data_IF_359446055345
#
_entry.id   IF_359446055345
#
_cell.length_a   1.000
_cell.length_b   1.000
_cell.length_c   1.000
_cell.angle_alpha   90.00
_cell.angle_beta   90.00
_cell.angle_gamma   90.00
#
_symmetry.space_group_name_H-M   'P 1'
#
loop_
_entity.id
_entity.type
_entity.pdbx_description
1 polymer ?
#
# COMPACT_ATOMS: atom_id res chain seq x y z
N UNK A 1 -9.41 -5.65 20.69
CA UNK A 1 -9.57 -6.36 19.94
C UNK A 1 -7.55 -5.72 19.06
N UNK A 2 -6.61 -6.30 19.42
CA UNK A 2 -5.39 -5.96 18.65
C UNK A 2 -5.61 -5.82 16.85
N UNK A 3 -5.59 -4.47 16.71
CA UNK A 3 -5.41 -4.35 15.20
C UNK A 3 -4.22 -4.37 14.72
N UNK A 4 -3.32 -5.64 13.67
CA UNK A 4 -2.32 -5.56 12.83
C UNK A 4 -1.23 -3.93 13.07
N UNK A 5 -1.89 -2.72 12.93
CA UNK A 5 -1.26 -1.56 12.55
C UNK A 5 -2.00 -0.73 14.14
N UNK A 6 -1.14 -0.69 14.81
CA UNK A 6 -1.51 0.79 16.25
C UNK A 6 -1.84 1.65 15.31
N UNK A 7 -2.48 2.43 15.49
CA UNK A 7 -2.96 3.91 14.68
C UNK A 7 -2.71 4.83 16.16
N UNK A 8 -2.36 4.44 16.74
CA UNK A 8 -2.81 5.45 18.23
C UNK A 8 -0.92 5.67 18.61
N UNK A 9 -0.14 5.01 18.14
CA UNK A 9 1.14 5.26 18.34
C UNK A 9 1.13 6.20 18.22
N UNK A 10 1.78 7.55 19.72
CA UNK A 10 2.12 8.96 19.91
C UNK A 10 3.16 9.93 19.19
N UNK A 11 3.59 8.80 18.63
CA UNK A 11 5.03 9.33 17.54
C UNK A 11 4.06 10.63 16.57
N UNK A 12 5.26 11.48 16.46
CA UNK A 12 4.68 12.43 14.96
C UNK A 12 5.01 12.27 13.83
N UNK A 13 3.32 11.18 13.30
CA UNK A 13 3.50 10.54 12.07
C UNK A 13 3.60 11.43 11.16
N UNK A 14 4.71 11.65 9.88
CA UNK A 14 4.82 12.00 8.79
C UNK A 14 4.59 11.86 7.63
N UNK A 15 3.05 12.55 7.67
CA UNK A 15 2.49 11.80 6.29
C UNK A 15 3.11 12.57 5.03
N UNK A 16 3.35 12.02 4.00
CA UNK A 16 4.09 12.45 2.89
C UNK A 16 3.20 12.99 2.65
N UNK A 17 3.78 14.33 1.53
CA UNK A 17 2.58 15.16 0.59
C UNK A 17 2.07 14.82 -0.31
N UNK A 18 0.91 15.49 -0.75
CA UNK A 18 0.34 14.50 -1.52
C UNK A 18 0.88 15.45 -2.81
N UNK A 19 1.06 13.78 -3.59
CA UNK A 19 1.50 14.15 -5.24
C UNK A 19 0.46 14.45 -6.29
N UNK A 20 -0.42 14.00 -5.74
CA UNK A 20 -1.79 14.08 -6.73
C UNK A 20 -2.88 14.65 -6.08
N UNK A 21 -3.32 15.49 -6.80
CA UNK A 21 -4.68 16.40 -5.96
C UNK A 21 -6.01 15.69 -6.66
N UNK A 22 -6.18 14.90 -5.54
CA UNK A 22 -8.02 14.20 -5.52
C UNK A 22 -8.82 14.50 -4.48
N UNK A 23 -9.90 14.74 -4.81
CA UNK A 23 -10.58 14.90 -3.68
C UNK A 23 -11.37 13.60 -2.90
N UNK A 24 -11.11 13.55 -1.82
CA UNK A 24 -11.67 12.43 -1.09
C UNK A 24 -13.09 11.55 -1.55
N UNK A 25 -13.74 12.58 -1.76
CA UNK A 25 -14.89 12.09 -2.66
C UNK A 25 -15.62 11.53 -4.01
N UNK A 26 -13.45 11.75 -4.23
CA UNK A 26 -14.16 11.24 -6.22
C UNK A 26 -13.53 9.84 -6.19
N UNK A 27 -13.17 9.30 -4.97
CA UNK A 27 -12.24 7.83 -4.75
C UNK A 27 -13.25 6.97 -4.83
N UNK A 28 -14.06 6.24 -5.94
CA UNK A 28 -14.24 5.13 -5.91
C UNK A 28 -13.19 4.07 -5.89
N UNK A 29 -13.84 3.24 -4.85
CA UNK A 29 -12.83 2.05 -4.40
C UNK A 29 -13.52 0.71 -5.18
N UNK A 30 -12.90 0.12 -6.23
CA UNK A 30 -13.58 -1.27 -6.37
C UNK A 30 -13.03 -2.24 -5.61
N UNK A 31 -13.57 -2.99 -4.65
CA UNK A 31 -12.85 -4.12 -4.17
C UNK A 31 -13.62 -5.49 -4.67
N UNK A 32 -12.56 -6.25 -4.87
CA UNK A 32 -12.10 -7.62 -5.79
C UNK A 32 -12.66 -8.49 -4.62
N UNK A 33 -13.79 -9.50 -4.25
CA UNK A 33 -13.83 -10.48 -3.91
C UNK A 33 -13.75 -11.62 -4.54
N UNK A 34 -12.79 -12.72 -3.70
CA UNK A 34 -12.94 -13.94 -4.30
C UNK A 34 -14.11 -14.90 -5.02
N UNK A 35 -15.02 -14.39 -3.50
CA UNK A 35 -16.71 -15.44 -3.62
C UNK A 35 -17.28 -14.38 -3.58
N UNK A 36 -18.34 -13.85 -4.40
CA UNK A 36 -19.05 -12.56 -4.08
C UNK A 36 -20.47 -13.49 -4.46
N UNK A 37 -21.28 -14.26 -3.61
CA UNK A 37 -22.60 -15.08 -2.75
C UNK A 37 -23.56 -13.69 -3.83
N UNK A 38 -23.88 -12.68 -3.51
CA UNK A 38 -24.39 -11.50 -4.25
C UNK A 38 -24.32 -11.48 -5.39
N UNK A 39 -23.10 -11.53 -6.15
CA UNK A 39 -22.83 -10.88 -7.76
C UNK A 39 -23.99 -12.25 -7.73
N UNK A 40 -23.41 -13.32 -7.49
CA UNK A 40 -23.50 -14.88 -8.03
C UNK A 40 -25.28 -14.72 -7.97
N UNK A 41 -26.26 -14.78 -6.71
CA UNK A 41 -27.55 -14.55 -6.98
C UNK A 41 -28.22 -13.96 -7.56
N UNK A 42 -27.10 -12.29 -7.90
CA UNK A 42 -27.92 -11.35 -8.80
C UNK A 42 -27.75 -11.97 -10.64
N UNK A 43 -26.85 -12.87 -10.75
CA UNK A 43 -27.21 -13.27 -11.93
C UNK A 43 -27.44 -15.17 -12.02
N UNK A 44 -28.77 -15.42 -10.75
CA UNK A 44 -29.47 -16.59 -10.46
C UNK A 44 -28.80 -17.85 -10.14
N UNK A 45 -27.70 -17.34 -9.84
CA UNK A 45 -26.70 -18.74 -9.24
C UNK A 45 -26.81 -18.18 -7.60
N UNK A 46 -27.93 -18.73 -7.18
CA UNK A 46 -28.27 -19.39 -5.62
C UNK A 46 -27.86 -19.93 -4.92
N UNK A 47 -26.08 -20.58 -5.17
CA UNK A 47 -25.29 -21.29 -4.21
C UNK A 47 -24.99 -21.01 -3.10
N UNK A 48 -24.99 -20.35 -2.11
CA UNK A 48 -24.64 -19.82 -0.55
C UNK A 48 -24.42 -20.70 0.19
N UNK A 49 -25.92 -21.40 -0.20
CA UNK A 49 -26.79 -22.26 1.06
C UNK A 49 -25.61 -23.53 0.87
N UNK A 50 -24.88 -24.17 -0.47
CA UNK A 50 -24.27 -25.26 -0.03
C UNK A 50 -23.31 -25.21 0.78
N UNK A 51 -22.56 -24.13 0.57
CA UNK A 51 -21.29 -23.69 1.63
C UNK A 51 -21.46 -23.69 2.84
N UNK A 52 -22.32 -22.24 2.98
CA UNK A 52 -22.58 -21.66 4.40
C UNK A 52 -23.26 -23.17 5.68
N UNK A 53 -24.37 -23.85 5.14
CA UNK A 53 -24.88 -24.91 5.13
C UNK A 53 -23.45 -26.08 6.06
N UNK A 54 -22.68 -26.26 5.28
CA UNK A 54 -21.36 -27.00 5.60
C UNK A 54 -20.73 -26.52 6.80
N UNK A 55 -20.67 -25.31 6.92
CA UNK A 55 -19.98 -24.28 8.08
C UNK A 55 -18.45 -23.57 7.43
N UNK A 56 -18.74 -23.44 5.96
CA UNK A 56 -17.71 -22.61 5.23
C UNK A 56 -17.30 -20.89 5.25
N UNK A 57 -17.78 -20.52 6.02
CA UNK A 57 -18.73 -19.22 5.83
C UNK A 57 -17.47 -18.36 6.25
N UNK A 58 -16.98 -18.96 7.48
CA UNK A 58 -15.44 -18.37 7.66
C UNK A 58 -13.96 -18.47 7.20
N UNK A 59 -14.23 -19.52 6.25
CA UNK A 59 -12.99 -19.68 5.29
C UNK A 59 -13.41 -18.88 3.98
N UNK A 60 -14.51 -18.64 3.34
CA UNK A 60 -14.64 -17.10 2.57
C UNK A 60 -14.96 -15.86 3.02
N UNK A 61 -15.06 -15.61 4.59
CA UNK A 61 -14.43 -14.29 5.45
C UNK A 61 -12.89 -14.46 4.89
N UNK A 62 -11.98 -15.42 5.19
CA UNK A 62 -10.49 -15.69 5.13
C UNK A 62 -10.04 -14.87 3.88
N UNK A 63 -10.59 -15.53 2.88
CA UNK A 63 -10.60 -15.23 1.69
C UNK A 63 -10.67 -14.01 1.22
N UNK A 64 -11.67 -13.25 1.48
CA UNK A 64 -12.10 -12.13 1.03
C UNK A 64 -11.57 -11.00 1.70
N UNK A 65 -11.12 -11.42 3.14
CA UNK A 65 -10.42 -10.46 3.95
C UNK A 65 -10.64 -9.35 4.59
N UNK A 66 -10.05 -8.61 5.50
CA UNK A 66 -10.63 -7.11 5.59
C UNK A 66 -9.81 -6.51 4.50
N UNK A 67 -10.82 -5.13 3.93
CA UNK A 67 -10.62 -4.51 3.64
C UNK A 67 -10.47 -3.00 3.78
N UNK A 68 -8.99 -2.26 3.34
CA UNK A 68 -8.74 -0.93 4.41
C UNK A 68 -9.32 0.24 3.78
N UNK A 69 -10.43 0.54 3.03
CA UNK A 69 -10.36 1.38 2.01
C UNK A 69 -9.94 3.15 2.84
N UNK A 70 -10.15 3.55 3.72
CA UNK A 70 -9.23 4.48 4.30
C UNK A 70 -8.05 4.80 3.81
N UNK A 71 -7.11 3.74 3.94
CA UNK A 71 -5.69 3.16 4.05
C UNK A 71 -5.67 3.24 2.58
N UNK A 72 -5.95 2.67 1.63
CA UNK A 72 -6.19 3.06 -0.14
C UNK A 72 -6.16 4.11 -0.53
N UNK A 73 -7.33 4.86 0.31
CA UNK A 73 -7.94 6.48 -0.31
C UNK A 73 -6.26 7.73 0.56
N UNK A 74 -5.59 7.15 1.54
CA UNK A 74 -4.27 8.07 1.54
C UNK A 74 -3.18 7.58 1.28
N UNK A 75 -3.39 6.32 0.80
CA UNK A 75 -1.91 5.61 -0.39
C UNK A 75 -1.83 6.39 -1.78
N UNK A 76 -2.42 6.38 -2.70
CA UNK A 76 -2.82 6.66 -3.41
C UNK A 76 -2.50 8.24 -4.06
N UNK A 77 -3.02 8.80 -3.16
CA UNK A 77 -2.46 10.88 -3.18
C UNK A 77 -1.06 10.98 -3.02
N UNK A 78 -0.62 9.97 -2.25
CA UNK A 78 0.45 10.09 -1.47
C UNK A 78 2.07 9.79 -2.20
N UNK A 79 1.21 8.32 -3.36
CA UNK A 79 2.28 7.84 -3.95
C UNK A 79 3.04 8.21 -5.15
N UNK A 80 4.47 7.82 -5.14
CA UNK A 80 5.23 8.51 -6.19
C UNK A 80 5.98 7.64 -6.94
N UNK A 81 5.93 7.61 -8.38
CA UNK A 81 6.80 6.67 -9.20
C UNK A 81 8.35 6.75 -8.64
N UNK A 82 8.79 5.77 -8.22
CA UNK A 82 10.63 5.64 -8.22
C UNK A 82 10.97 4.97 -9.16
N UNK A 83 11.54 5.96 -10.36
CA UNK A 83 12.06 4.97 -11.56
C UNK A 83 13.80 5.16 -10.84
N UNK A 84 14.26 4.40 -12.19
CA UNK A 84 15.86 4.82 -12.55
C UNK A 84 16.50 6.03 -12.17
N UNK A 85 15.51 7.23 -12.59
CA UNK A 85 16.12 8.38 -12.50
C UNK A 85 16.10 9.15 -10.95
N UNK A 86 15.14 8.94 -10.57
CA UNK A 86 14.69 8.96 -9.41
C UNK A 86 15.55 8.42 -8.13
N UNK A 87 15.89 7.00 -8.58
CA UNK A 87 16.89 6.59 -7.59
C UNK A 87 18.26 6.70 -7.93
N UNK A 88 19.02 7.26 -9.07
CA UNK A 88 20.38 8.01 -9.12
C UNK A 88 20.25 9.46 -8.95
N UNK A 89 19.28 10.32 -8.61
CA UNK A 89 19.01 11.45 -8.16
C UNK A 89 18.80 11.24 -6.48
N UNK A 90 18.79 10.26 -6.27
CA UNK A 90 18.44 9.87 -4.69
C UNK A 90 20.33 9.66 -4.20
N UNK A 91 20.77 8.64 -4.83
CA UNK A 91 22.08 8.65 -5.03
C UNK A 91 23.08 9.56 -4.81
N UNK A 92 23.14 10.28 -5.83
CA UNK A 92 23.80 12.05 -5.96
C UNK A 92 23.38 12.68 -5.12
N UNK A 93 22.31 12.58 -4.66
CA UNK A 93 21.89 13.61 -3.09
C UNK A 93 22.71 13.26 -1.78
N UNK A 94 22.29 11.55 -1.77
CA UNK A 94 23.15 10.84 -0.49
C UNK A 94 24.77 11.01 -0.92
N UNK A 95 25.59 10.98 -2.07
CA UNK A 95 27.03 11.25 -2.01
C UNK A 95 26.97 13.06 -1.93
N UNK A 96 26.40 14.02 -1.92
CA UNK A 96 26.59 15.49 -2.02
C UNK A 96 26.71 15.63 -0.40
N UNK A 97 25.64 14.81 0.17
CA UNK A 97 25.38 15.46 2.34
C UNK A 97 26.62 14.96 2.30
N UNK A 98 27.76 14.05 2.12
CA UNK A 98 28.98 14.19 2.62
C UNK A 98 29.87 13.88 1.55
N UNK A 99 30.69 15.10 0.55
CA UNK A 99 31.12 14.46 -0.52
C UNK A 99 32.30 13.74 -0.29
N UNK A 100 32.71 14.11 1.38
CA UNK A 100 33.96 13.46 1.70
C UNK A 100 34.20 12.34 1.72
N UNK A 101 33.28 11.72 2.78
CA UNK A 101 32.98 10.71 3.28
C UNK A 101 32.64 9.52 2.39
N UNK A 102 31.42 10.26 1.26
CA UNK A 102 30.45 9.50 0.86
C UNK A 102 31.17 9.28 -0.95
N UNK A 103 31.90 9.98 -1.22
CA UNK A 103 32.84 9.69 -2.76
C UNK A 103 33.19 7.76 -2.79
N UNK A 104 32.66 7.53 -4.04
CA UNK A 104 33.16 6.29 -4.88
C UNK A 104 32.23 5.21 -3.80
N UNK A 105 31.31 5.61 -2.76
CA UNK A 105 30.94 4.53 -2.43
C UNK A 105 29.34 3.82 -3.11
N UNK A 106 29.37 2.82 -3.12
CA UNK A 106 28.43 2.05 -3.46
C UNK A 106 26.80 2.73 -2.93
N UNK A 107 25.89 2.21 -3.30
CA UNK A 107 24.49 2.35 -3.00
C UNK A 107 24.24 1.65 -1.50
N UNK A 108 24.51 0.08 -2.07
CA UNK A 108 24.41 -0.69 -0.09
C UNK A 108 26.01 0.29 0.88
N UNK A 109 26.77 0.66 0.69
CA UNK A 109 27.84 1.37 1.12
C UNK A 109 27.00 2.84 1.83
N UNK A 110 25.94 2.83 0.96
CA UNK A 110 25.47 4.55 1.69
C UNK A 110 24.53 4.37 1.89
N UNK A 111 23.75 2.68 2.64
CA UNK A 111 22.50 2.73 3.32
C UNK A 111 21.33 2.55 2.24
N UNK A 112 21.44 3.07 1.02
CA UNK A 112 20.48 2.84 0.10
C UNK A 112 20.11 1.74 -0.58
N UNK A 113 18.97 1.53 -0.73
CA UNK A 113 18.62 0.26 -1.32
C UNK A 113 18.87 0.18 -2.49
N UNK A 114 19.31 -0.77 -3.47
CA UNK A 114 19.70 -0.96 -4.65
C UNK A 114 18.24 -1.06 -5.70
N UNK A 115 18.79 -0.48 -6.69
CA UNK A 115 17.30 -0.22 -7.72
C UNK A 115 17.03 -1.32 -8.48
N UNK A 116 16.19 -2.32 -8.42
CA UNK A 116 15.96 -3.44 -9.48
C UNK A 116 14.79 -3.22 -10.60
N UNK A 117 13.82 -2.27 -10.10
CA UNK A 117 12.58 -1.82 -11.18
C UNK A 117 12.17 -0.88 -10.94
N UNK A 118 11.08 -0.54 -11.20
CA UNK A 118 10.23 0.89 -11.06
C UNK A 118 9.40 0.24 -10.07
N UNK A 119 9.02 1.10 -8.92
CA UNK A 119 7.86 0.43 -7.96
C UNK A 119 7.28 2.01 -7.47
N UNK A 120 6.02 2.04 -7.33
CA UNK A 120 5.28 2.86 -6.42
C UNK A 120 5.58 3.15 -4.80
N UNK A 121 6.40 4.10 -4.48
CA UNK A 121 6.61 4.82 -3.04
C UNK A 121 5.43 5.25 -2.14
N UNK A 122 4.80 4.78 -1.52
CA UNK A 122 4.21 5.95 -0.80
C UNK A 122 4.48 5.88 0.95
N UNK A 123 4.51 6.74 1.75
CA UNK A 123 4.74 6.90 3.13
C UNK A 123 3.16 6.86 4.06
N UNK A 124 2.46 5.97 3.76
CA UNK A 124 1.19 6.45 4.36
C UNK A 124 1.25 6.02 6.17
N UNK A 125 1.32 6.91 6.66
CA UNK A 125 0.97 6.31 8.52
C UNK A 125 2.48 5.67 8.87
N UNK A 126 4.05 5.84 8.12
CA UNK A 126 5.15 5.56 8.55
C UNK A 126 5.84 6.74 9.31
N UNK A 127 6.96 6.38 10.58
CA UNK A 127 7.28 7.19 10.79
C UNK A 127 8.63 7.20 10.09
#
# INVERSE_FOLDING_TARGET
>A
QNLPLNSQSGASFFAKGKTMEINYSDFDLVIVQAVDFEALKANDFDVEHFFTDQGWSHFFDSLNGPVYPILVKDFWPRCEIYDKFEADREYTLRVAEDMVNNKGKSREQLGLKEFKETEIRSNVSGA
#
